data_IF_906460013562
#
_entry.id   IF_906460013562
#
_cell.length_a   1.000
_cell.length_b   1.000
_cell.length_c   1.000
_cell.angle_alpha   90.00
_cell.angle_beta   90.00
_cell.angle_gamma   90.00
#
_symmetry.space_group_name_H-M   'P 1'
#
loop_
_entity.id
_entity.type
_entity.pdbx_description
1 polymer ?
#
# COMPACT_ATOMS: atom_id res chain seq x y z
N UNK A 1 27.82 18.40 -63.28
CA UNK A 1 26.70 18.46 -62.23
C UNK A 1 26.79 17.25 -61.23
N UNK A 2 27.35 17.59 -60.06
CA UNK A 2 27.05 16.09 -59.04
C UNK A 2 26.04 16.46 -57.99
N UNK A 3 25.12 15.54 -57.65
CA UNK A 3 24.05 15.98 -56.86
C UNK A 3 24.13 15.48 -55.46
N UNK A 4 24.63 16.10 -54.64
CA UNK A 4 24.68 15.41 -53.43
C UNK A 4 23.17 15.06 -52.78
N UNK A 5 22.89 14.34 -52.94
CA UNK A 5 21.87 13.84 -51.51
C UNK A 5 22.06 14.01 -50.28
N UNK A 6 21.86 14.58 -49.45
CA UNK A 6 22.39 14.46 -48.11
C UNK A 6 20.53 13.72 -47.08
N UNK A 7 20.47 12.48 -47.36
CA UNK A 7 20.09 11.51 -46.22
C UNK A 7 19.86 12.31 -44.81
N UNK A 8 18.57 12.75 -44.43
CA UNK A 8 18.41 13.24 -43.23
C UNK A 8 18.38 11.92 -42.09
N UNK A 9 19.32 11.93 -41.16
CA UNK A 9 18.55 10.99 -40.56
C UNK A 9 17.77 11.30 -39.50
N UNK A 10 16.61 11.22 -39.07
CA UNK A 10 16.06 11.36 -38.23
C UNK A 10 15.84 10.45 -36.75
N UNK A 11 17.01 11.02 -35.99
CA UNK A 11 17.08 10.42 -34.96
C UNK A 11 15.45 10.08 -34.05
N UNK A 12 14.57 9.49 -34.15
CA UNK A 12 13.63 8.70 -33.08
C UNK A 12 14.04 8.98 -31.46
N UNK A 13 14.35 9.86 -30.73
CA UNK A 13 14.20 9.78 -29.32
C UNK A 13 13.26 9.22 -28.44
N UNK A 14 13.06 7.79 -28.09
CA UNK A 14 12.46 7.35 -27.54
C UNK A 14 12.44 7.64 -26.22
N UNK A 15 12.07 8.43 -26.21
CA UNK A 15 11.52 9.31 -24.43
C UNK A 15 10.99 7.89 -23.62
N UNK A 16 12.24 7.16 -23.29
CA UNK A 16 12.35 6.33 -22.10
C UNK A 16 11.92 7.28 -20.41
N UNK A 17 10.32 6.78 -20.38
CA UNK A 17 9.62 7.08 -19.33
C UNK A 17 10.55 5.99 -17.89
N UNK A 18 10.55 6.62 -17.32
CA UNK A 18 11.29 5.74 -15.74
C UNK A 18 10.63 4.87 -15.25
N UNK A 19 10.74 3.73 -15.42
CA UNK A 19 9.41 2.84 -14.76
C UNK A 19 10.34 3.14 -13.32
N UNK A 20 8.31 4.03 -12.57
CA UNK A 20 8.56 4.27 -11.07
C UNK A 20 8.54 2.56 -10.25
N UNK A 21 9.50 2.17 -10.02
CA UNK A 21 9.19 0.93 -9.03
C UNK A 21 8.90 1.46 -7.99
N UNK A 22 7.82 0.85 -7.10
CA UNK A 22 7.37 1.02 -5.95
C UNK A 22 8.72 1.12 -4.48
N UNK A 23 8.28 1.76 -3.69
CA UNK A 23 9.61 2.19 -2.65
C UNK A 23 8.69 1.25 -1.56
N UNK A 24 9.70 0.01 -1.33
CA UNK A 24 9.55 -0.95 -0.49
C UNK A 24 10.07 -0.84 0.78
N UNK A 25 10.91 0.54 1.08
CA UNK A 25 11.12 1.05 2.65
C UNK A 25 10.16 2.49 2.81
N UNK A 26 9.71 3.35 2.10
CA UNK A 26 8.63 3.90 2.30
C UNK A 26 7.42 3.07 2.44
N UNK A 27 6.93 2.28 2.09
CA UNK A 27 5.64 1.25 2.10
C UNK A 27 5.83 0.76 3.62
N UNK A 28 7.19 0.20 4.39
CA UNK A 28 7.82 -0.23 5.36
C UNK A 28 6.82 1.28 6.02
N UNK A 29 7.76 2.01 6.11
CA UNK A 29 7.62 2.69 7.09
C UNK A 29 6.01 3.47 7.13
N UNK A 30 5.50 3.63 6.27
CA UNK A 30 3.82 3.90 6.16
C UNK A 30 3.35 2.81 7.00
N UNK A 31 3.36 1.54 6.90
CA UNK A 31 2.70 0.20 7.61
C UNK A 31 2.74 0.70 8.99
N UNK A 32 4.38 0.11 10.13
CA UNK A 32 4.55 1.01 10.42
C UNK A 32 3.68 1.86 11.37
N UNK A 33 3.49 3.27 10.76
CA UNK A 33 3.80 4.21 10.92
C UNK A 33 1.47 4.71 11.49
N UNK A 34 1.24 3.68 10.60
CA UNK A 34 -0.06 4.15 10.43
C UNK A 34 -0.71 2.87 10.72
N UNK A 35 -0.10 1.24 10.36
CA UNK A 35 -1.24 0.23 10.52
C UNK A 35 -0.97 -0.53 11.82
N UNK A 36 0.44 -0.66 12.28
CA UNK A 36 0.90 -1.52 13.02
C UNK A 36 0.52 -1.47 14.00
N UNK A 37 0.20 -0.65 14.75
CA UNK A 37 -0.68 -0.53 16.08
C UNK A 37 -2.03 -1.23 16.29
N UNK A 38 -2.39 -1.45 15.49
CA UNK A 38 -3.61 -2.70 15.38
C UNK A 38 -3.17 -4.12 14.53
N UNK A 39 -2.41 -3.83 13.31
CA UNK A 39 -2.23 -5.08 12.66
C UNK A 39 -0.87 -5.97 13.11
N UNK A 40 0.12 -5.15 14.03
CA UNK A 40 0.82 -5.90 14.18
C UNK A 40 1.91 -5.80 13.12
N UNK A 41 3.60 -5.95 14.18
CA UNK A 41 4.68 -6.11 12.80
C UNK A 41 4.40 -7.34 11.79
N UNK A 42 3.50 -7.74 12.35
CA UNK A 42 3.72 -9.54 11.75
C UNK A 42 2.23 -9.69 10.66
N UNK A 43 1.84 -8.41 10.40
CA UNK A 43 0.39 -8.38 10.06
C UNK A 43 -1.14 -8.98 10.46
N UNK A 44 -0.82 -9.52 11.58
CA UNK A 44 -1.20 -10.59 12.38
C UNK A 44 -2.27 -10.28 12.87
N UNK A 45 -2.61 -8.95 13.03
CA UNK A 45 -3.73 -7.91 14.49
C UNK A 45 -3.16 -8.42 15.79
N UNK A 46 -1.95 -8.57 15.95
CA UNK A 46 -1.12 -8.29 17.08
C UNK A 46 -0.80 -7.18 17.77
N UNK A 47 -1.48 -6.27 16.98
CA UNK A 47 -0.69 -4.72 17.39
C UNK A 47 -1.25 -4.45 18.58
N UNK A 48 -1.28 -3.86 19.30
CA UNK A 48 -1.46 -2.94 20.71
C UNK A 48 -2.71 -2.83 21.39
N UNK A 49 -3.53 -2.28 20.06
CA UNK A 49 -4.70 -1.36 19.76
C UNK A 49 -5.46 -2.80 19.53
N UNK A 50 -4.79 -3.67 19.12
CA UNK A 50 -5.85 -5.46 18.31
C UNK A 50 -7.25 -5.72 18.73
N UNK A 51 -7.30 -5.75 20.44
CA UNK A 51 -7.69 -6.54 20.90
C UNK A 51 -9.18 -5.17 21.34
N UNK A 52 -8.67 -4.00 21.37
CA UNK A 52 -9.81 -2.75 21.91
C UNK A 52 -10.78 -2.67 21.17
N UNK A 53 -10.76 -3.21 19.82
CA UNK A 53 -11.99 -3.05 18.85
C UNK A 53 -12.91 -4.39 19.05
N UNK A 54 -13.93 -4.17 18.26
CA UNK A 54 -15.31 -5.27 18.22
C UNK A 54 -15.57 -5.36 16.71
N UNK A 55 -15.11 -5.94 15.93
CA UNK A 55 -14.35 -7.39 15.86
C UNK A 55 -13.26 -6.61 16.26
N UNK A 56 -12.12 -7.55 16.86
CA UNK A 56 -10.43 -7.29 17.14
C UNK A 56 -10.14 -7.39 15.37
N UNK A 57 -8.79 -6.80 15.88
CA UNK A 57 -8.42 -6.67 14.02
C UNK A 57 -7.96 -7.77 13.38
N UNK A 58 -7.83 -8.28 12.37
CA UNK A 58 -7.75 -9.77 11.72
C UNK A 58 -6.46 -9.69 11.23
N UNK A 59 -6.47 -10.98 10.94
CA UNK A 59 -4.90 -11.95 10.91
C UNK A 59 -5.30 -11.73 9.26
N UNK A 60 -4.29 -10.90 8.58
CA UNK A 60 -4.06 -10.52 7.07
C UNK A 60 -3.44 -11.87 6.05
N UNK A 61 -2.87 -12.80 7.46
CA UNK A 61 -1.83 -13.49 6.62
C UNK A 61 -2.94 -14.91 6.32
N UNK A 62 -4.03 -14.69 6.81
CA UNK A 62 -4.75 -16.37 6.31
C UNK A 62 -5.05 -16.68 4.87
N UNK A 63 -5.36 -18.05 4.92
CA UNK A 63 -5.37 -18.35 3.51
C UNK A 63 -6.35 -17.60 3.29
N UNK A 64 -7.65 -17.25 3.64
CA UNK A 64 -9.18 -16.79 3.18
C UNK A 64 -8.69 -15.04 3.28
N UNK A 65 -7.58 -14.59 3.54
CA UNK A 65 -7.41 -13.31 2.93
C UNK A 65 -6.71 -13.30 2.16
N UNK A 66 -5.52 -14.44 1.46
CA UNK A 66 -4.76 -14.60 0.70
C UNK A 66 -5.60 -14.77 -0.75
N UNK A 67 -6.39 -15.94 -0.57
CA UNK A 67 -7.71 -15.83 -1.52
C UNK A 67 -8.18 -14.65 -1.87
N UNK A 68 -9.02 -13.23 -1.30
CA UNK A 68 -9.43 -12.32 -1.10
C UNK A 68 -8.56 -11.71 -2.22
N UNK A 69 -7.20 -11.43 -2.05
CA UNK A 69 -5.93 -10.76 -2.39
C UNK A 69 -5.68 -11.25 -3.46
N UNK A 70 -5.56 -12.07 -3.92
CA UNK A 70 -5.39 -12.92 -4.98
C UNK A 70 -7.09 -12.68 -6.17
N UNK A 71 -8.55 -12.67 -5.85
CA UNK A 71 -9.44 -12.44 -6.20
C UNK A 71 -9.86 -10.78 -6.57
N UNK A 72 -8.92 -9.74 -5.78
CA UNK A 72 -8.76 -8.35 -5.67
C UNK A 72 -7.68 -7.38 -4.92
N UNK A 73 -6.54 -7.82 -5.47
CA UNK A 73 -5.50 -6.89 -5.40
C UNK A 73 -4.99 -5.55 -5.27
N UNK A 74 -6.54 -4.96 -5.65
CA UNK A 74 -6.48 -3.96 -4.93
C UNK A 74 -7.02 -3.52 -3.32
N UNK A 75 -7.58 -4.58 -2.26
CA UNK A 75 -8.22 -4.57 -1.37
C UNK A 75 -7.41 -3.50 -0.21
N UNK A 76 -6.62 -3.92 0.03
CA UNK A 76 -5.44 -3.40 0.16
C UNK A 76 -5.67 -1.50 0.16
N UNK A 77 -5.41 -1.01 -0.86
CA UNK A 77 -5.46 0.52 -1.13
C UNK A 77 -6.90 1.02 -1.20
N UNK A 78 -8.02 -0.23 -1.76
CA UNK A 78 -9.23 0.69 -1.53
C UNK A 78 -9.94 1.22 -0.03
N UNK A 79 -9.29 0.27 0.99
CA UNK A 79 -9.67 0.05 2.52
C UNK A 79 -8.89 1.42 2.76
N UNK A 80 -7.85 1.84 2.42
CA UNK A 80 -6.74 3.39 3.18
C UNK A 80 -7.62 4.18 1.74
N UNK A 81 -8.19 4.25 1.33
CA UNK A 81 -8.74 4.97 -0.56
C UNK A 81 -10.49 5.45 0.41
N UNK A 82 -11.07 4.49 0.36
CA UNK A 82 -11.86 4.42 1.56
C UNK A 82 -12.43 5.34 2.74
N UNK A 83 -11.22 5.77 3.56
CA UNK A 83 -10.78 5.28 4.83
C UNK A 83 -9.94 6.61 5.43
N UNK A 84 -9.85 8.03 4.47
CA UNK A 84 -8.56 8.73 4.38
C UNK A 84 -8.12 9.51 6.02
N UNK A 85 -9.73 9.88 6.50
CA UNK A 85 -9.03 11.01 7.87
C UNK A 85 -8.83 10.15 8.97
N UNK A 86 -8.32 8.40 9.33
CA UNK A 86 -8.94 7.82 10.30
C UNK A 86 -9.91 6.95 10.17
N UNK A 87 -11.00 6.93 9.60
CA UNK A 87 -12.07 6.55 9.72
C UNK A 87 -11.46 4.91 9.33
N UNK A 88 -10.37 4.48 9.55
CA UNK A 88 -9.63 2.95 9.29
C UNK A 88 -9.86 2.63 10.40
N UNK A 89 -10.21 3.14 11.63
CA UNK A 89 -10.56 2.35 12.94
C UNK A 89 -11.89 2.20 13.14
N UNK A 90 -12.03 1.47 13.69
CA UNK A 90 -13.24 0.63 14.27
C UNK A 90 -14.06 1.79 15.11
N UNK A 91 -15.24 1.39 14.46
CA UNK A 91 -16.46 2.67 15.37
C UNK A 91 -15.90 2.47 17.23
N UNK A 92 -16.22 1.27 17.41
CA UNK A 92 -15.46 0.92 19.14
C UNK A 92 -14.28 1.67 19.53
N UNK A 93 -13.48 1.64 18.74
CA UNK A 93 -12.55 2.43 19.12
C UNK A 93 -12.39 4.09 19.13
N UNK A 94 -12.91 4.37 18.18
CA UNK A 94 -13.25 5.64 18.11
C UNK A 94 -14.37 6.40 19.39
N UNK A 95 -14.93 5.40 19.94
CA UNK A 95 -16.38 5.91 21.33
C UNK A 95 -14.63 5.86 22.22
N UNK A 96 -14.31 5.18 22.29
CA UNK A 96 -12.82 4.87 23.07
C UNK A 96 -11.76 5.64 23.02
N UNK A 97 -12.17 7.03 22.38
CA UNK A 97 -11.27 8.08 22.59
C UNK A 97 -9.81 7.90 21.40
N UNK A 98 -10.02 6.98 21.23
CA UNK A 98 -8.62 6.49 20.21
C UNK A 98 -9.05 7.69 19.10
N UNK A 99 -7.63 8.17 18.28
CA UNK A 99 -7.80 9.13 17.33
C UNK A 99 -6.65 8.59 16.59
N UNK A 100 -6.73 8.62 15.16
CA UNK A 100 -5.47 8.50 13.99
C UNK A 100 -5.46 9.77 13.37
N UNK A 101 -4.12 10.29 13.64
CA UNK A 101 -3.99 11.68 12.98
C UNK A 101 -4.75 11.62 11.11
N UNK A 102 -4.79 12.78 10.20
CA UNK A 102 -5.07 12.18 8.91
C UNK A 102 -3.72 12.72 8.29
N UNK A 103 -3.57 12.23 7.57
CA UNK A 103 -2.41 11.52 6.28
C UNK A 103 -2.39 11.95 5.28
N UNK A 104 -2.05 12.80 4.21
CA UNK A 104 -1.97 13.49 2.77
C UNK A 104 -1.79 12.09 2.16
N UNK A 105 -2.58 11.46 1.69
CA UNK A 105 -1.41 9.89 0.91
C UNK A 105 -1.86 10.53 -0.49
N UNK A 106 -0.55 10.59 -1.01
CA UNK A 106 0.21 10.15 -2.44
C UNK A 106 0.13 9.27 -3.18
N UNK A 107 0.10 9.12 -4.37
CA UNK A 107 -0.30 7.83 -5.18
C UNK A 107 0.59 7.12 -5.39
N UNK A 108 1.64 7.40 -4.77
CA UNK A 108 3.25 6.62 -4.43
C UNK A 108 2.74 5.94 -3.38
N UNK A 109 2.76 6.89 -1.97
CA UNK A 109 2.75 6.33 -0.97
C UNK A 109 1.52 4.63 -1.16
N UNK A 110 0.15 4.92 -1.67
CA UNK A 110 -0.27 3.71 -1.70
C UNK A 110 -0.21 2.71 -2.45
N UNK A 111 0.85 2.84 -3.80
CA UNK A 111 1.71 1.81 -4.20
C UNK A 111 2.66 1.01 -3.69
N UNK A 112 3.33 2.22 -2.65
CA UNK A 112 4.60 1.46 -1.74
C UNK A 112 4.04 0.96 -0.91
N UNK A 113 3.17 1.19 0.29
CA UNK A 113 2.26 0.16 0.85
C UNK A 113 1.99 -0.98 0.50
N UNK A 114 0.83 -0.94 -0.77
CA UNK A 114 0.30 -2.19 -1.28
C UNK A 114 1.50 -3.26 -1.25
N UNK A 115 2.59 -2.60 -2.06
CA UNK A 115 3.76 -3.59 -2.67
C UNK A 115 4.62 -4.19 -1.29
N UNK A 116 4.62 -3.30 -0.30
CA UNK A 116 5.05 -3.55 0.99
C UNK A 116 4.53 -5.07 1.54
N UNK A 117 3.25 -4.43 1.81
CA UNK A 117 2.14 -5.39 2.59
C UNK A 117 1.99 -7.03 1.50
N UNK A 118 1.65 -6.63 0.22
CA UNK A 118 2.03 -8.04 -0.54
C UNK A 118 3.51 -8.97 0.00
N UNK A 119 4.08 -8.41 -0.15
CA UNK A 119 5.50 -9.18 -0.32
C UNK A 119 5.91 -9.90 1.15
N UNK A 120 5.08 -9.13 2.45
CA UNK A 120 5.11 -9.82 3.83
C UNK A 120 3.97 -10.78 3.70
N UNK A 121 2.87 -10.45 3.19
CA UNK A 121 1.55 -11.80 3.01
C UNK A 121 1.97 -12.91 2.27
N UNK A 122 2.59 -12.71 1.45
CA UNK A 122 3.04 -13.50 0.32
C UNK A 122 4.28 -14.75 0.85
N UNK A 123 5.42 -13.93 2.46
CA UNK A 123 6.61 -14.83 2.85
C UNK A 123 5.80 -15.38 4.43
N UNK A 124 4.26 -15.26 4.31
CA UNK A 124 3.97 -15.73 5.70
C UNK A 124 3.76 -17.27 5.26
N UNK A 125 3.80 -17.85 6.47
CA UNK A 125 3.41 -19.11 6.36
C UNK A 125 1.61 -19.37 7.18
#
# INVERSE_FOLDING_TARGET
>A
MKIVSIAALAILSLAQSPLSFADTLNGKNLYVQRCAVCHGADIRGTGPLANKSTPPTPDLTTAAFKKRLKDYPGVIVSSVILRPNGDLIPATLKKNGVKIAPYAWRVNDFRDLNQYMLGVIAKSR
#
